data_IF_209873048937
#
_entry.id   IF_209873048937
#
_cell.length_a   1.000
_cell.length_b   1.000
_cell.length_c   1.000
_cell.angle_alpha   90.00
_cell.angle_beta   90.00
_cell.angle_gamma   90.00
#
_symmetry.space_group_name_H-M   'P 1'
#
loop_
_entity.id
_entity.type
_entity.pdbx_description
1 polymer ?
#
# COMPACT_ATOMS: atom_id res chain seq x y z
N UNK A 1 -10.95 -16.56 -17.20
CA UNK A 1 -10.10 -16.06 -15.92
C UNK A 1 -8.56 -15.29 -16.53
N UNK A 2 -8.78 -14.00 -16.35
CA UNK A 2 -7.75 -13.01 -16.58
C UNK A 2 -6.08 -13.12 -16.13
N UNK A 3 -5.21 -13.09 -17.43
CA UNK A 3 -4.23 -12.82 -16.27
C UNK A 3 -3.33 -11.41 -15.90
N UNK A 4 -2.74 -11.06 -15.03
CA UNK A 4 -2.30 -9.48 -15.27
C UNK A 4 -0.79 -9.83 -15.13
N UNK A 5 -0.54 -8.97 -15.52
CA UNK A 5 0.87 -8.51 -15.34
C UNK A 5 1.59 -7.28 -14.98
N UNK A 6 2.70 -7.31 -14.71
CA UNK A 6 3.33 -5.93 -14.07
C UNK A 6 3.19 -5.08 -14.52
N UNK A 7 2.67 -4.11 -14.39
CA UNK A 7 2.34 -2.61 -15.14
C UNK A 7 3.56 -1.65 -14.37
N UNK A 8 4.28 -1.42 -13.08
CA UNK A 8 5.53 -0.79 -12.87
C UNK A 8 5.60 -1.29 -11.43
N UNK A 9 7.14 -1.12 -11.47
CA UNK A 9 7.39 -1.07 -9.77
C UNK A 9 8.06 0.01 -9.29
N UNK A 10 7.52 0.46 -8.59
CA UNK A 10 7.79 2.09 -8.44
C UNK A 10 8.95 1.87 -7.41
N UNK A 11 10.01 3.34 -7.33
CA UNK A 11 11.21 3.51 -6.03
C UNK A 11 10.47 3.20 -4.72
N UNK A 12 11.56 2.96 -3.94
CA UNK A 12 11.46 2.91 -2.40
C UNK A 12 10.81 4.07 -1.73
N UNK A 13 9.85 4.42 -1.06
CA UNK A 13 9.50 5.68 -0.63
C UNK A 13 9.92 5.48 1.02
N UNK A 14 10.19 5.91 1.28
CA UNK A 14 10.50 6.34 3.32
C UNK A 14 9.44 7.63 3.66
N UNK A 15 9.21 7.05 4.40
CA UNK A 15 8.06 7.66 5.15
C UNK A 15 9.19 8.14 6.58
N UNK A 16 9.09 9.35 6.71
CA UNK A 16 9.97 9.88 8.41
C UNK A 16 8.99 10.13 9.70
N UNK A 17 9.20 10.88 10.21
CA UNK A 17 8.37 10.68 11.81
C UNK A 17 7.07 11.96 11.35
N UNK A 18 6.30 11.58 11.88
CA UNK A 18 5.36 12.43 11.24
C UNK A 18 4.12 12.63 10.14
N UNK A 19 4.77 11.61 9.10
CA UNK A 19 4.04 11.42 7.88
C UNK A 19 2.96 11.27 8.01
N UNK A 20 1.92 11.25 7.23
CA UNK A 20 1.10 10.43 6.81
C UNK A 20 0.06 10.76 5.29
N UNK A 21 -0.41 9.21 5.12
CA UNK A 21 -0.90 9.67 3.65
C UNK A 21 -2.63 9.37 3.83
N UNK A 22 -3.08 10.40 3.02
CA UNK A 22 -4.57 10.39 2.62
C UNK A 22 -5.18 9.14 2.52
N UNK A 23 -6.37 8.89 2.43
CA UNK A 23 -6.83 7.94 2.28
C UNK A 23 -7.38 8.39 0.67
N UNK A 24 -7.23 7.33 -0.33
CA UNK A 24 -7.35 7.04 -1.46
C UNK A 24 -7.20 6.32 -2.43
N UNK A 25 -8.04 6.03 -3.36
CA UNK A 25 -7.80 5.24 -4.55
C UNK A 25 -6.47 4.90 -5.40
N UNK A 26 -6.02 3.86 -6.02
CA UNK A 26 -4.74 3.92 -7.21
C UNK A 26 -5.69 4.53 -8.12
N UNK A 27 -4.34 4.89 -9.03
CA UNK A 27 -5.26 5.03 -10.34
C UNK A 27 -5.88 4.26 -11.34
N UNK A 28 -6.68 4.91 -12.21
CA UNK A 28 -7.54 4.30 -13.19
C UNK A 28 -6.73 3.11 -14.09
N UNK A 29 -6.66 2.21 -14.05
CA UNK A 29 -6.35 1.18 -15.01
C UNK A 29 -5.63 0.18 -14.50
N UNK A 30 -5.23 0.08 -12.90
CA UNK A 30 -4.68 -0.56 -12.20
C UNK A 30 -5.36 -1.63 -11.73
N UNK A 31 -5.97 -2.77 -11.55
CA UNK A 31 -6.54 -4.20 -10.83
C UNK A 31 -6.08 -4.46 -9.47
N UNK A 32 -4.75 -4.71 -9.58
CA UNK A 32 -4.12 -5.31 -7.73
C UNK A 32 -2.99 -4.36 -7.98
N UNK A 33 -2.75 -4.44 -6.61
CA UNK A 33 -1.51 -3.37 -6.40
C UNK A 33 -0.58 -4.50 -5.09
N UNK A 34 0.47 -3.39 -4.78
CA UNK A 34 1.13 -4.56 -3.45
C UNK A 34 1.90 -3.60 -3.02
N UNK A 35 1.97 -3.67 -1.76
CA UNK A 35 2.96 -2.99 -0.91
C UNK A 35 3.87 -4.33 -0.13
N UNK A 36 5.13 -3.93 -0.32
CA UNK A 36 6.61 -4.66 0.41
C UNK A 36 6.99 -3.53 1.44
N UNK A 37 6.93 -4.06 2.49
CA UNK A 37 7.40 -3.25 3.57
C UNK A 37 8.83 -3.73 3.47
N UNK A 38 10.06 -2.59 3.37
CA UNK A 38 11.19 -3.08 3.44
C UNK A 38 12.05 -2.82 5.09
N UNK A 39 11.98 -1.86 5.54
CA UNK A 39 12.27 -1.59 6.69
C UNK A 39 11.02 -0.78 7.51
N UNK A 40 11.81 -1.02 9.06
CA UNK A 40 11.10 0.04 10.12
C UNK A 40 11.76 -0.06 11.18
N UNK A 41 11.40 1.54 11.60
CA UNK A 41 12.02 2.00 12.49
C UNK A 41 11.15 3.19 13.22
N UNK A 42 10.14 2.31 14.06
CA UNK A 42 8.91 2.73 14.45
C UNK A 42 9.12 2.60 16.01
N UNK A 43 8.21 3.98 16.44
CA UNK A 43 8.01 3.75 18.45
C UNK A 43 6.31 3.03 18.57
N UNK A 44 5.44 2.90 17.69
CA UNK A 44 4.74 2.23 17.48
C UNK A 44 4.24 1.90 15.99
N UNK A 45 4.05 0.16 15.89
CA UNK A 45 3.24 0.13 14.78
C UNK A 45 2.27 1.39 14.01
N UNK A 46 2.75 1.33 12.58
CA UNK A 46 2.12 1.86 11.73
C UNK A 46 1.21 1.61 10.49
N UNK A 47 -0.11 1.46 10.71
CA UNK A 47 -1.06 0.54 10.07
C UNK A 47 -1.19 1.65 8.83
N UNK A 48 -1.67 0.36 7.28
CA UNK A 48 -2.52 1.32 6.47
C UNK A 48 -3.94 0.49 6.63
N UNK A 49 -4.72 2.07 6.23
CA UNK A 49 -6.10 1.16 6.42
C UNK A 49 -6.49 1.06 5.40
N UNK A 50 -7.37 -0.34 4.90
CA UNK A 50 -8.02 -0.42 3.94
C UNK A 50 -9.44 -1.02 4.01
N UNK A 51 -10.57 -0.24 2.94
CA UNK A 51 -11.24 -0.69 2.88
C UNK A 51 -12.14 -2.24 2.34
N UNK A 52 -12.79 -2.55 3.64
CA UNK A 52 -13.17 -3.64 3.98
C UNK A 52 -14.09 -3.94 2.78
N UNK A 53 -14.41 -5.56 2.91
CA UNK A 53 -16.35 -5.29 2.02
C UNK A 53 -17.43 -5.07 2.83
N UNK A 54 -17.52 -4.55 3.71
CA UNK A 54 -18.57 -3.74 4.00
C UNK A 54 -18.12 -2.15 4.40
N UNK A 55 -17.11 -1.91 3.46
CA UNK A 55 -17.17 -0.99 3.26
C UNK A 55 -16.62 0.44 4.16
N UNK A 56 -15.65 -0.47 4.79
CA UNK A 56 -15.31 0.08 6.47
C UNK A 56 -13.66 -0.02 6.14
N UNK A 57 -12.47 0.80 7.28
CA UNK A 57 -11.53 1.06 7.00
C UNK A 57 -11.00 0.32 7.74
N UNK A 58 -9.82 -1.08 7.47
CA UNK A 58 -9.54 -1.83 8.63
C UNK A 58 -7.87 -1.34 8.72
N UNK A 59 -7.28 -1.72 10.07
CA UNK A 59 -5.88 -1.57 9.64
C UNK A 59 -5.05 -2.79 9.66
N UNK A 60 -4.19 -2.60 8.64
CA UNK A 60 -3.35 -3.97 8.79
C UNK A 60 -1.98 -3.49 9.21
N UNK A 61 -1.28 -3.91 9.95
CA UNK A 61 0.29 -3.79 10.06
C UNK A 61 1.30 -4.99 9.75
N UNK A 62 2.29 -4.64 8.63
CA UNK A 62 2.92 -5.06 8.40
C UNK A 62 4.54 -5.37 8.67
N UNK A 63 5.07 -6.02 8.82
CA UNK A 63 5.90 -6.14 9.31
C UNK A 63 7.86 -6.40 7.98
N UNK A 64 8.90 -5.76 8.23
CA UNK A 64 9.78 -6.25 7.12
C UNK A 64 9.77 -7.35 6.44
N UNK A 65 9.30 -7.70 5.27
CA UNK A 65 9.22 -8.39 4.14
C UNK A 65 8.13 -8.82 3.89
N UNK A 66 7.13 -8.44 4.68
CA UNK A 66 5.70 -8.58 4.30
C UNK A 66 5.22 -7.98 2.89
N UNK A 67 4.27 -9.04 2.36
CA UNK A 67 4.00 -8.15 1.04
C UNK A 67 2.16 -8.08 1.24
N UNK A 68 1.93 -7.14 0.87
CA UNK A 68 0.24 -6.78 1.06
C UNK A 68 -0.47 -6.56 -0.12
N UNK A 69 -1.33 -7.66 -1.11
CA UNK A 69 -2.06 -7.64 -2.16
C UNK A 69 -3.48 -6.71 -2.08
N UNK A 70 -3.35 -6.35 -2.67
CA UNK A 70 -5.04 -5.30 -2.83
C UNK A 70 -5.56 -5.12 -3.89
N UNK A 71 -7.24 -5.24 -3.85
CA UNK A 71 -7.72 -4.36 -5.34
C UNK A 71 -7.34 -3.05 -4.95
N UNK A 72 -6.86 -2.22 -6.77
CA UNK A 72 -6.08 -0.88 -6.36
C UNK A 72 -7.33 0.07 -6.42
N UNK A 73 -8.22 -0.17 -6.30
CA UNK A 73 -9.44 0.72 -6.32
C UNK A 73 -9.90 0.72 -5.09
N UNK A 74 -10.15 0.02 -3.68
CA UNK A 74 -10.19 0.15 -2.69
C UNK A 74 -9.77 1.42 -2.06
N UNK A 75 -10.18 1.43 -1.57
CA UNK A 75 -9.66 3.14 -0.23
C UNK A 75 -8.97 2.51 0.05
N UNK A 76 -7.84 3.21 0.79
CA UNK A 76 -6.84 3.30 1.70
C UNK A 76 -6.07 4.24 1.57
N UNK A 77 -4.87 4.27 2.97
CA UNK A 77 -4.56 5.28 3.34
C UNK A 77 -3.39 4.90 4.76
N UNK A 78 -3.18 6.02 5.26
CA UNK A 78 -2.23 5.84 6.08
C UNK A 78 -2.39 7.60 6.92
N UNK A 79 -4.01 7.43 7.63
CA UNK A 79 -3.93 8.87 8.33
C UNK A 79 -3.41 9.08 9.42
N UNK A 80 -2.91 8.26 10.29
CA UNK A 80 -2.28 8.29 11.60
C UNK A 80 -0.98 8.50 11.61
N UNK A 81 -0.42 9.78 11.80
CA UNK A 81 0.95 9.90 11.88
C UNK A 81 1.92 9.12 12.28
N UNK A 82 2.72 8.90 11.64
CA UNK A 82 3.93 7.92 11.95
C UNK A 82 4.74 8.17 12.71
N UNK A 83 4.70 7.36 13.93
CA UNK A 83 5.81 8.17 15.10
C UNK A 83 7.20 6.93 15.43
N UNK A 84 8.20 7.80 14.84
CA UNK A 84 9.40 6.98 14.68
C UNK A 84 10.33 7.31 13.80
N UNK A 85 11.41 6.82 13.26
CA UNK A 85 12.43 7.42 12.72
C UNK A 85 12.66 7.38 10.91
N UNK A 86 11.55 6.20 10.75
CA UNK A 86 11.33 5.79 9.58
C UNK A 86 10.55 4.53 8.87
N UNK A 87 9.95 4.45 7.85
CA UNK A 87 9.19 3.22 7.43
C UNK A 87 9.45 2.70 5.84
N UNK A 88 10.23 2.06 5.38
CA UNK A 88 10.28 2.19 3.71
C UNK A 88 8.98 0.79 3.30
N UNK A 89 8.46 1.26 2.08
CA UNK A 89 7.58 0.98 1.01
C UNK A 89 8.52 0.47 -0.35
N UNK A 90 7.94 -0.44 -1.09
CA UNK A 90 8.12 -0.53 -2.35
C UNK A 90 6.40 -0.96 -2.71
N UNK A 91 6.64 -0.14 -3.80
CA UNK A 91 5.25 -0.39 -4.66
C UNK A 91 5.02 -0.83 -6.13
N UNK A 92 4.14 -1.90 -6.01
CA UNK A 92 3.97 -2.74 -7.47
C UNK A 92 2.37 -2.89 -7.65
N UNK A 93 2.30 -2.16 -8.79
CA UNK A 93 1.19 -2.70 -9.85
C UNK A 93 0.96 -3.05 -10.91
N UNK A 94 -0.45 -3.83 -11.20
CA UNK A 94 -0.38 -5.03 -12.28
C UNK A 94 -1.84 -4.12 -12.51
N UNK A 95 -1.68 -4.55 -14.24
CA UNK A 95 -3.27 -4.74 -14.27
C UNK A 95 -3.54 -5.84 -15.83
N UNK A 96 -4.45 -5.80 -16.40
CA UNK A 96 -4.88 -7.09 -17.01
C UNK A 96 -4.30 -7.01 -18.20
N UNK A 97 -3.71 -8.46 -18.92
CA UNK A 97 -2.84 -8.72 -20.01
C UNK A 97 -3.69 -7.95 -21.26
N UNK A 98 -4.86 -7.80 -21.19
CA UNK A 98 -5.56 -7.25 -22.14
C UNK A 98 -5.62 -5.51 -22.45
N UNK A 99 -5.15 -5.26 -21.57
CA UNK A 99 -4.78 -3.49 -21.61
C UNK A 99 -3.73 -3.18 -22.24
N UNK A 100 -4.02 -2.47 -22.93
CA UNK A 100 -2.90 -1.29 -23.68
C UNK A 100 -2.46 0.02 -23.76
#
# INVERSE_FOLDING_TARGET
KEEVQLSGIYGMRIYRNGAWLKNHCDRPGYILSGILNIDQDVDEDWPIFMENSEGYLDPHYLKPGDLMLYESQLEHGRETPLKGRGYANIFVHYRPDSWD
#
